data_IF_621931453955
#
_entry.id   IF_621931453955
#
_cell.length_a   1.000
_cell.length_b   1.000
_cell.length_c   1.000
_cell.angle_alpha   90.00
_cell.angle_beta   90.00
_cell.angle_gamma   90.00
#
_symmetry.space_group_name_H-M   'P 1'
#
loop_
_entity.id
_entity.type
_entity.pdbx_description
1 polymer ?
#
# COMPACT_ATOMS: atom_id res chain seq x y z
N UNK A 1 -15.67 -4.46 16.94
CA UNK A 1 -14.28 -3.70 16.38
C UNK A 1 -12.79 -4.25 16.45
N UNK A 2 -12.57 -4.67 16.01
CA UNK A 2 -11.19 -4.63 15.96
C UNK A 2 -10.22 -3.73 16.16
N UNK A 3 -8.44 -4.08 16.79
CA UNK A 3 -7.66 -3.47 17.46
C UNK A 3 -7.36 -2.10 15.61
N UNK A 4 -7.25 -2.89 14.63
CA UNK A 4 -7.49 -1.75 14.02
C UNK A 4 -7.71 -0.86 13.04
N UNK A 5 -9.47 -1.48 12.98
CA UNK A 5 -10.73 -0.23 12.94
C UNK A 5 -10.60 0.69 14.09
N UNK A 6 -9.90 0.87 15.34
CA UNK A 6 -9.84 1.61 16.25
C UNK A 6 -8.53 2.62 15.81
N UNK A 7 -7.50 1.69 15.38
CA UNK A 7 -6.43 3.11 15.23
C UNK A 7 -6.60 3.95 14.03
N UNK A 8 -7.38 3.41 13.26
CA UNK A 8 -8.00 3.72 11.87
C UNK A 8 -8.74 5.09 12.27
N UNK A 9 -9.40 5.18 13.03
CA UNK A 9 -10.50 6.07 13.93
C UNK A 9 -9.53 7.19 14.01
N UNK A 10 -9.23 6.79 14.96
CA UNK A 10 -8.26 7.88 15.71
C UNK A 10 -6.94 8.51 15.11
N UNK A 11 -6.46 7.96 13.48
CA UNK A 11 -6.28 8.66 12.28
C UNK A 11 -6.99 9.27 11.92
N UNK A 12 -8.27 8.84 11.94
CA UNK A 12 -9.26 10.33 11.04
C UNK A 12 -9.87 11.28 12.31
N UNK A 13 -9.64 11.55 12.89
CA UNK A 13 -10.09 11.93 14.06
C UNK A 13 -8.63 13.23 14.03
N UNK A 14 -7.52 12.76 14.02
CA UNK A 14 -6.61 13.68 13.94
C UNK A 14 -6.56 14.12 12.60
N UNK A 15 -6.41 13.71 11.69
CA UNK A 15 -6.65 13.87 10.39
C UNK A 15 -7.60 15.60 10.16
N UNK A 16 -8.89 15.14 10.69
CA UNK A 16 -10.20 15.96 11.16
C UNK A 16 -9.28 17.30 11.84
N UNK A 17 -9.30 17.29 12.81
CA UNK A 17 -8.78 18.09 14.09
C UNK A 17 -7.46 18.79 13.44
N UNK A 18 -6.77 18.71 12.45
CA UNK A 18 -5.44 19.17 11.97
C UNK A 18 -6.21 20.01 10.51
N UNK A 19 -7.03 19.35 9.80
CA UNK A 19 -7.43 20.04 8.71
C UNK A 19 -8.64 21.35 9.49
N UNK A 20 -8.73 21.40 10.66
CA UNK A 20 -9.98 22.48 11.26
C UNK A 20 -8.96 23.53 11.62
N UNK A 21 -7.91 23.48 12.90
CA UNK A 21 -6.93 24.19 12.84
C UNK A 21 -6.36 25.07 11.49
N UNK A 22 -5.46 24.32 10.37
CA UNK A 22 -5.18 24.76 9.74
C UNK A 22 -6.60 25.35 8.71
N UNK A 23 -7.72 25.33 8.54
CA UNK A 23 -8.82 26.51 8.53
C UNK A 23 -8.44 27.36 9.22
N UNK A 24 -9.02 27.39 10.57
CA UNK A 24 -9.04 28.83 11.34
C UNK A 24 -7.84 29.61 11.44
N UNK A 25 -6.57 28.79 11.76
CA UNK A 25 -5.46 29.50 11.61
C UNK A 25 -4.79 30.42 10.35
N UNK A 26 -4.70 29.55 9.43
CA UNK A 26 -4.00 29.64 7.85
C UNK A 26 -4.78 30.09 7.39
N UNK A 27 -6.39 29.59 6.43
CA UNK A 27 -6.94 30.02 5.94
C UNK A 27 -7.66 31.10 6.17
N UNK A 28 -7.75 31.34 7.32
CA UNK A 28 -8.49 32.71 8.19
C UNK A 28 -7.32 34.14 7.92
N UNK A 29 -6.60 33.66 8.18
CA UNK A 29 -5.40 35.27 7.67
C UNK A 29 -5.47 35.58 6.20
N UNK A 30 -5.02 34.19 5.64
CA UNK A 30 -5.60 34.57 3.54
C UNK A 30 -6.85 35.09 3.44
N UNK A 31 -7.94 35.12 4.07
CA UNK A 31 -9.37 35.58 3.50
C UNK A 31 -9.16 37.32 3.73
N UNK A 32 -8.50 38.13 4.45
CA UNK A 32 -8.34 39.20 5.50
C UNK A 32 -7.57 40.21 4.20
N UNK A 33 -6.43 39.12 3.06
CA UNK A 33 -5.45 39.57 2.87
C UNK A 33 -5.45 38.93 1.47
N UNK A 34 -5.96 38.39 0.68
CA UNK A 34 -6.11 37.83 -0.43
C UNK A 34 -6.81 39.00 -1.53
N UNK A 35 -6.37 38.84 -2.87
CA UNK A 35 -7.06 39.45 -3.87
C UNK A 35 -8.37 39.06 -4.69
N UNK A 36 -8.88 37.78 -3.98
CA UNK A 36 -9.92 36.99 -4.44
C UNK A 36 -11.22 37.61 -3.64
N UNK A 37 -12.05 37.71 -4.02
CA UNK A 37 -13.71 38.05 -4.06
C UNK A 37 -14.27 37.15 -2.39
N UNK A 38 -14.31 37.80 -1.21
CA UNK A 38 -14.99 36.83 -0.53
C UNK A 38 -16.48 36.24 -0.84
N UNK A 39 -16.79 34.89 0.09
CA UNK A 39 -17.70 34.63 -0.55
C UNK A 39 -17.61 33.23 -1.68
N UNK A 40 -18.35 33.44 -2.55
CA UNK A 40 -17.65 32.19 -4.00
C UNK A 40 -16.98 31.88 -4.53
N UNK A 41 -16.36 32.56 -5.01
CA UNK A 41 -14.64 32.94 -5.95
C UNK A 41 -13.96 32.05 -4.83
N UNK A 42 -13.77 32.91 -3.67
CA UNK A 42 -12.75 32.12 -2.35
C UNK A 42 -12.65 30.94 -2.51
N UNK A 43 -14.09 30.27 -2.20
CA UNK A 43 -14.87 29.16 -1.99
C UNK A 43 -14.07 28.43 -2.90
N UNK A 44 -14.35 28.69 -4.74
CA UNK A 44 -13.69 27.98 -5.94
C UNK A 44 -12.54 28.06 -5.86
N UNK A 45 -11.54 29.04 -5.18
CA UNK A 45 -10.45 28.81 -4.61
C UNK A 45 -9.59 27.79 -4.11
N UNK A 46 -10.58 27.44 -2.73
CA UNK A 46 -10.41 26.59 -2.06
C UNK A 46 -10.12 25.20 -2.41
N UNK A 47 -11.46 24.69 -3.18
CA UNK A 47 -11.80 23.75 -3.82
C UNK A 47 -10.66 23.62 -4.71
N UNK A 48 -10.65 24.20 -5.75
CA UNK A 48 -10.04 24.45 -6.93
C UNK A 48 -8.11 24.12 -6.23
N UNK A 49 -7.62 24.83 -5.18
CA UNK A 49 -6.33 24.40 -4.73
C UNK A 49 -6.34 22.75 -4.36
N UNK A 50 -7.61 22.84 -3.64
CA UNK A 50 -7.61 21.42 -2.91
C UNK A 50 -7.64 20.28 -4.19
N UNK A 51 -8.43 20.38 -5.09
CA UNK A 51 -7.97 19.39 -6.16
C UNK A 51 -6.82 19.03 -7.38
N UNK A 52 -6.27 20.35 -7.39
CA UNK A 52 -4.93 20.52 -7.95
C UNK A 52 -3.87 19.88 -7.00
N UNK A 53 -4.50 20.03 -5.55
CA UNK A 53 -3.00 19.60 -4.41
C UNK A 53 -3.56 18.01 -4.88
N UNK A 54 -4.47 17.61 -4.87
CA UNK A 54 -5.12 16.01 -4.39
C UNK A 54 -4.28 15.61 -5.81
N UNK A 55 -4.63 16.13 -7.04
CA UNK A 55 -4.29 15.51 -8.19
C UNK A 55 -2.59 15.36 -8.26
N UNK A 56 -1.65 16.74 -7.60
CA UNK A 56 -0.63 16.53 -7.98
C UNK A 56 0.22 15.64 -6.92
N UNK A 57 -0.54 15.66 -5.73
CA UNK A 57 -0.19 14.19 -4.55
C UNK A 57 0.16 13.02 -4.71
N UNK A 58 -0.91 13.02 -5.76
CA UNK A 58 -1.50 11.36 -6.14
C UNK A 58 -0.46 10.69 -6.87
N UNK A 59 0.30 12.02 -8.37
CA UNK A 59 1.44 11.33 -8.84
C UNK A 59 2.70 11.97 -8.12
N UNK A 60 2.89 12.58 -7.75
CA UNK A 60 4.21 13.17 -6.58
C UNK A 60 4.60 11.17 -5.90
N UNK A 61 3.10 11.08 -5.22
CA UNK A 61 3.53 9.58 -4.21
C UNK A 61 3.65 8.48 -5.25
N UNK A 62 3.22 8.49 -6.25
CA UNK A 62 3.43 7.03 -7.30
C UNK A 62 4.63 7.40 -8.25
N UNK A 63 5.23 8.73 -8.71
CA UNK A 63 6.48 8.62 -8.83
C UNK A 63 7.81 8.42 -8.20
N UNK A 64 7.27 8.88 -6.63
CA UNK A 64 8.43 7.94 -5.45
C UNK A 64 8.35 6.80 -5.48
N UNK A 65 7.64 6.08 -5.04
CA UNK A 65 7.59 4.46 -5.81
C UNK A 65 7.92 3.76 -6.77
N UNK A 66 8.01 5.36 -8.26
CA UNK A 66 8.69 4.66 -9.33
C UNK A 66 10.41 4.47 -9.17
N UNK A 67 10.40 5.56 -8.87
CA UNK A 67 12.24 5.97 -8.32
C UNK A 67 12.53 5.46 -7.91
N UNK A 68 11.76 4.83 -6.52
CA UNK A 68 12.45 3.79 -5.20
C UNK A 68 12.17 2.30 -5.85
N UNK A 69 11.35 1.96 -6.58
CA UNK A 69 11.45 1.36 -7.18
C UNK A 69 12.98 0.52 -8.16
N UNK A 70 13.62 1.63 -8.62
CA UNK A 70 14.38 1.25 -9.84
C UNK A 70 15.51 1.47 -8.71
N UNK A 71 15.66 2.24 -7.76
CA UNK A 71 16.88 2.07 -6.73
C UNK A 71 17.13 0.45 -6.07
N UNK A 72 15.81 0.39 -5.74
CA UNK A 72 15.69 -1.17 -4.95
C UNK A 72 16.07 -2.20 -6.21
N UNK A 73 16.33 -1.81 -7.34
CA UNK A 73 16.27 -3.06 -8.16
C UNK A 73 14.98 -3.73 -8.49
N UNK A 74 13.91 -3.13 -8.71
CA UNK A 74 12.82 -3.56 -9.01
C UNK A 74 12.47 -3.59 -10.64
N UNK A 75 11.81 -4.06 -11.29
CA UNK A 75 11.02 -3.41 -12.85
C UNK A 75 9.64 -3.09 -12.18
N UNK A 76 8.94 -2.06 -12.76
CA UNK A 76 7.99 -1.36 -12.40
C UNK A 76 6.74 -2.09 -13.74
N UNK A 77 5.99 -2.48 -13.33
CA UNK A 77 4.72 -3.70 -14.24
C UNK A 77 4.13 -2.60 -14.59
N UNK A 78 3.45 -1.97 -14.11
CA UNK A 78 2.27 -1.11 -14.11
C UNK A 78 2.38 0.34 -13.04
N UNK A 79 2.04 1.57 -13.37
CA UNK A 79 1.57 2.51 -12.32
C UNK A 79 0.28 3.23 -12.67
N UNK A 80 -0.64 2.88 -11.19
CA UNK A 80 -2.17 3.23 -11.43
C UNK A 80 -2.23 4.71 -10.46
N UNK A 81 -2.77 6.00 -10.95
CA UNK A 81 -2.95 6.77 -10.69
C UNK A 81 -4.46 7.59 -10.68
N UNK A 82 -4.92 7.39 -9.42
CA UNK A 82 -6.21 7.44 -9.15
C UNK A 82 -7.10 6.90 -10.13
N UNK A 83 -6.83 5.65 -10.38
CA UNK A 83 -7.47 4.67 -11.29
C UNK A 83 -6.83 4.75 -12.78
N UNK A 84 -6.27 5.67 -13.23
CA UNK A 84 -5.61 5.87 -14.47
C UNK A 84 -4.37 4.52 -14.60
N UNK A 85 -4.31 3.37 -15.15
CA UNK A 85 -3.57 2.77 -15.14
C UNK A 85 -2.73 2.94 -16.34
N UNK A 86 -1.24 3.22 -16.27
CA UNK A 86 0.03 3.02 -17.35
C UNK A 86 0.60 1.94 -16.78
N UNK A 87 0.65 0.78 -17.61
CA UNK A 87 0.99 -0.43 -18.03
C UNK A 87 2.00 -1.04 -19.53
N UNK A 88 3.04 -1.74 -19.58
CA UNK A 88 3.30 -2.91 -20.39
C UNK A 88 2.78 -3.79 -21.08
N UNK A 89 2.23 -4.08 -22.07
CA UNK A 89 1.96 -5.12 -22.57
C UNK A 89 2.23 -5.24 -24.40
N UNK A 90 2.56 -6.25 -24.43
CA UNK A 90 3.77 -7.00 -25.83
C UNK A 90 5.01 -5.69 -25.99
N UNK A 91 5.09 -4.74 -25.33
CA UNK A 91 6.38 -4.19 -25.29
C UNK A 91 5.72 -3.15 -26.16
N UNK A 92 4.04 -2.79 -26.17
CA UNK A 92 3.48 -1.55 -26.04
C UNK A 92 2.77 -0.78 -24.50
N UNK A 93 2.93 0.54 -24.48
CA UNK A 93 2.24 1.28 -23.50
C UNK A 93 1.12 1.35 -23.83
N UNK A 94 0.35 1.29 -23.00
CA UNK A 94 -0.97 0.90 -22.54
C UNK A 94 -1.72 2.00 -21.20
N UNK A 95 -2.83 2.89 -21.41
CA UNK A 95 -3.30 3.39 -20.49
C UNK A 95 -5.01 2.82 -20.72
N UNK A 96 -5.60 2.45 -19.26
CA UNK A 96 -6.75 2.32 -18.92
C UNK A 96 -7.06 2.10 -18.00
N UNK A 97 -8.33 2.85 -17.44
CA UNK A 97 -8.81 2.85 -16.44
C UNK A 97 -9.24 1.38 -15.64
N UNK A 98 -8.56 1.00 -14.38
CA UNK A 98 -8.21 -0.23 -13.34
C UNK A 98 -8.40 0.49 -12.30
N UNK A 99 -9.33 -0.87 -11.12
CA UNK A 99 -9.54 -0.42 -10.05
C UNK A 99 -8.08 -0.59 -9.29
N UNK A 100 -7.56 0.03 -7.75
CA UNK A 100 -6.47 -0.18 -7.13
C UNK A 100 -6.61 -0.43 -5.45
N UNK A 101 -5.81 -0.96 -5.07
CA UNK A 101 -5.91 -1.07 -3.72
C UNK A 101 -5.20 -0.30 -2.86
N UNK A 102 -4.40 0.89 -3.33
CA UNK A 102 -3.70 1.83 -2.97
C UNK A 102 -4.14 2.98 -2.28
N UNK A 103 -3.75 3.95 -1.53
CA UNK A 103 -4.83 5.46 -1.15
C UNK A 103 -4.93 6.52 -1.96
N UNK A 104 -3.93 6.80 -3.15
CA UNK A 104 -3.87 7.49 -4.28
C UNK A 104 -3.48 7.05 -5.51
N UNK A 105 -3.01 5.82 -5.59
CA UNK A 105 -2.64 5.17 -7.05
C UNK A 105 -2.20 3.86 -6.07
N UNK A 106 -1.46 2.93 -7.54
CA UNK A 106 -0.65 1.89 -6.94
C UNK A 106 0.38 1.69 -7.92
N UNK A 107 1.89 1.16 -7.55
CA UNK A 107 2.81 1.44 -8.61
C UNK A 107 3.51 -0.73 -8.12
N UNK A 108 3.01 -1.06 -9.18
CA UNK A 108 3.56 -2.79 -9.49
C UNK A 108 4.54 -2.82 -9.69
N UNK A 109 5.36 -3.82 -8.78
CA UNK A 109 6.94 -4.14 -9.02
C UNK A 109 6.75 -5.30 -9.01
N UNK A 110 8.00 -5.77 -9.85
CA UNK A 110 8.80 -7.16 -10.28
C UNK A 110 10.12 -6.78 -9.82
N UNK A 111 10.62 -7.97 -8.91
CA UNK A 111 12.14 -8.09 -9.00
C UNK A 111 12.56 -8.63 -9.92
N UNK A 112 14.04 -7.53 -10.63
CA UNK A 112 14.47 -7.66 -12.02
C UNK A 112 15.19 -9.38 -11.65
N UNK A 113 14.89 -10.16 -13.14
CA UNK A 113 15.90 -11.19 -13.36
C UNK A 113 17.27 -10.92 -12.74
N UNK A 114 17.80 -12.31 -12.04
CA UNK A 114 18.86 -12.31 -11.53
C UNK A 114 18.85 -11.28 -10.03
N UNK A 115 18.21 -10.85 -9.78
CA UNK A 115 17.82 -10.10 -8.60
C UNK A 115 17.13 -10.12 -7.43
N UNK A 116 16.12 -11.32 -8.09
CA UNK A 116 15.07 -11.60 -6.49
C UNK A 116 15.46 -11.63 -5.21
N UNK A 117 16.59 -12.48 -4.82
CA UNK A 117 17.08 -12.25 -3.47
C UNK A 117 18.53 -11.08 -3.04
N UNK A 118 18.35 -10.29 -3.77
CA UNK A 118 19.52 -8.30 -3.94
C UNK A 118 18.52 -7.75 -3.77
N UNK A 119 17.01 -7.81 -4.42
CA UNK A 119 16.54 -6.46 -4.43
C UNK A 119 15.92 -6.30 -3.44
N UNK A 120 15.82 -4.65 -2.67
CA UNK A 120 15.52 -3.81 -1.15
C UNK A 120 14.18 -3.56 -1.68
N UNK A 121 13.64 -3.67 -0.91
CA UNK A 121 12.11 -2.82 -1.00
C UNK A 121 12.31 -1.85 -0.06
N UNK A 122 13.09 -1.77 0.38
CA UNK A 122 13.44 0.00 1.54
C UNK A 122 13.25 0.72 0.45
N UNK A 123 14.19 1.53 -0.57
CA UNK A 123 13.69 2.63 -1.38
C UNK A 123 12.68 2.61 -1.48
N UNK A 124 11.66 1.70 -2.60
CA UNK A 124 10.31 1.51 -2.99
C UNK A 124 9.62 1.73 -1.88
N UNK A 125 9.32 1.46 -0.80
CA UNK A 125 8.66 1.81 0.52
C UNK A 125 8.60 2.93 0.81
N UNK A 126 10.07 3.99 0.90
CA UNK A 126 10.25 4.99 1.24
C UNK A 126 9.97 5.89 0.69
N UNK A 127 10.38 5.89 -0.81
CA UNK A 127 10.60 6.90 -1.75
C UNK A 127 8.99 7.86 -1.98
N UNK A 128 8.22 7.24 -1.54
CA UNK A 128 6.88 7.93 -1.80
C UNK A 128 6.73 9.10 -0.88
N UNK A 129 7.02 8.84 1.04
CA UNK A 129 7.70 9.41 1.51
C UNK A 129 8.32 10.46 1.62
N UNK A 130 9.58 9.79 1.18
CA UNK A 130 10.94 11.23 0.72
C UNK A 130 10.11 12.04 -0.34
N UNK A 131 9.46 11.68 -1.14
CA UNK A 131 8.96 12.69 -2.14
C UNK A 131 8.19 13.88 -1.34
N UNK A 132 7.21 13.37 -0.75
CA UNK A 132 6.63 14.50 0.62
C UNK A 132 7.57 15.03 0.99
N UNK A 133 8.38 14.87 1.76
CA UNK A 133 9.24 15.97 2.75
C UNK A 133 9.87 16.88 1.95
N UNK A 134 9.93 16.49 0.49
CA UNK A 134 10.58 17.36 -0.38
C UNK A 134 9.59 18.34 -0.82
N UNK A 135 8.47 17.74 -1.34
CA UNK A 135 7.55 18.96 -1.55
C UNK A 135 7.12 19.92 -0.31
N UNK A 136 6.89 19.69 1.09
CA UNK A 136 7.08 20.01 2.01
C UNK A 136 7.88 21.28 2.22
N UNK A 137 9.33 20.99 1.90
CA UNK A 137 10.55 21.65 1.98
C UNK A 137 10.33 22.51 0.98
N UNK A 138 9.72 22.24 -0.46
CA UNK A 138 9.67 23.14 -1.68
C UNK A 138 8.31 24.14 -1.07
N UNK A 139 7.40 23.75 -0.41
CA UNK A 139 6.00 24.72 -0.18
C UNK A 139 6.46 25.41 1.10
N UNK A 140 7.15 25.01 2.32
CA UNK A 140 7.69 26.13 2.64
C UNK A 140 8.76 26.91 2.40
N UNK A 141 9.87 26.58 1.29
CA UNK A 141 10.24 28.32 0.48
C UNK A 141 9.85 28.72 -0.25
N UNK A 142 8.62 28.20 -1.31
CA UNK A 142 8.03 28.79 -1.96
C UNK A 142 6.70 30.11 -1.35
N UNK A 143 6.12 29.23 -0.11
CA UNK A 143 5.60 29.82 0.85
C UNK A 143 5.95 31.26 1.61
N UNK A 144 7.20 31.01 2.09
CA UNK A 144 7.76 32.23 2.69
C UNK A 144 8.72 33.18 1.77
N UNK A 145 8.67 32.85 0.74
CA UNK A 145 9.15 33.81 -0.78
C UNK A 145 7.80 34.47 -0.91
N UNK A 146 6.97 34.00 -1.44
CA UNK A 146 5.62 35.17 -2.10
C UNK A 146 4.72 35.51 -1.07
N UNK A 147 4.03 35.04 0.65
CA UNK A 147 3.44 35.05 1.89
C UNK A 147 3.76 36.94 1.80
N UNK A 148 4.38 37.63 1.82
CA UNK A 148 4.35 38.86 2.33
C UNK A 148 4.66 39.62 0.87
N UNK A 149 4.29 39.11 -0.32
CA UNK A 149 5.07 40.26 -1.88
C UNK A 149 3.92 40.75 -1.88
N UNK A 150 4.25 41.97 -2.57
CA UNK A 150 3.45 43.24 -2.38
C UNK A 150 2.01 42.53 -3.30
N UNK A 151 2.68 42.40 -4.18
CA UNK A 151 1.34 41.56 -5.42
C UNK A 151 0.47 40.12 -4.58
N UNK A 152 -0.30 40.94 -4.92
CA UNK A 152 -1.96 39.88 -3.62
C UNK A 152 -2.04 38.83 -4.44
N UNK A 153 -2.12 38.41 -5.78
CA UNK A 153 -2.08 37.27 -6.38
C UNK A 153 -0.81 36.26 -6.19
N UNK A 154 0.29 36.94 -6.15
CA UNK A 154 1.51 35.76 -5.41
C UNK A 154 1.67 35.26 -3.92
N UNK A 155 0.72 36.16 -2.91
CA UNK A 155 0.42 36.12 -1.89
C UNK A 155 -0.76 34.70 -2.08
N UNK A 156 -1.91 34.65 -2.89
CA UNK A 156 -3.09 33.77 -3.27
C UNK A 156 -1.95 32.77 -3.13
N UNK A 157 -0.95 32.60 -4.43
CA UNK A 157 -0.11 31.33 -5.16
C UNK A 157 0.59 30.86 -3.88
N UNK A 158 0.71 31.57 -2.47
CA UNK A 158 1.60 31.00 -1.59
C UNK A 158 0.58 30.22 -0.88
N UNK A 159 -0.59 30.74 -0.60
CA UNK A 159 -1.50 30.21 0.23
C UNK A 159 -2.34 28.72 -0.66
N UNK A 160 -2.31 28.89 -1.53
CA UNK A 160 -2.74 27.66 -2.60
C UNK A 160 -1.68 26.80 -2.68
N UNK A 161 0.08 27.19 -2.55
CA UNK A 161 0.92 25.99 -2.35
C UNK A 161 0.97 25.61 -1.33
N UNK A 162 0.50 26.20 0.21
CA UNK A 162 0.48 25.92 0.89
C UNK A 162 -0.78 24.56 1.26
N UNK A 163 -1.73 24.78 0.91
CA UNK A 163 -2.90 23.87 1.04
C UNK A 163 -2.65 22.54 -0.01
N UNK A 164 -1.76 22.90 -1.08
CA UNK A 164 -1.46 21.68 -1.56
C UNK A 164 -0.50 20.56 -0.75
N UNK A 165 1.02 21.65 0.24
CA UNK A 165 1.62 20.79 1.12
C UNK A 165 1.05 20.20 1.97
N UNK A 166 -0.36 21.08 2.67
CA UNK A 166 -0.95 20.32 4.19
C UNK A 166 -2.44 18.98 3.35
N UNK A 167 -2.28 18.93 2.13
CA UNK A 167 -2.97 17.64 1.14
C UNK A 167 -1.46 16.20 1.16
N UNK A 168 -0.77 16.81 1.25
CA UNK A 168 0.44 15.71 1.37
C UNK A 168 0.81 15.86 2.39
N UNK A 169 0.95 16.06 3.47
CA UNK A 169 1.70 16.17 4.55
C UNK A 169 0.19 15.09 5.39
N UNK A 170 -1.03 15.22 4.84
CA UNK A 170 -1.75 14.20 5.32
C UNK A 170 -1.52 13.01 4.66
N UNK A 171 -1.47 12.68 3.86
CA UNK A 171 -1.40 11.40 3.20
C UNK A 171 0.28 11.05 3.23
N UNK A 172 1.31 11.37 3.57
CA UNK A 172 2.44 11.22 4.29
C UNK A 172 2.45 11.07 5.74
N UNK A 173 1.77 11.58 6.81
CA UNK A 173 1.13 11.07 8.00
C UNK A 173 0.46 10.34 8.22
N UNK A 174 -0.54 9.75 7.04
CA UNK A 174 -1.46 8.13 7.23
C UNK A 174 -0.24 6.82 6.65
N UNK A 175 0.08 7.67 5.84
CA UNK A 175 0.87 6.52 5.20
C UNK A 175 2.36 5.53 5.95
N UNK A 176 2.96 6.63 6.35
CA UNK A 176 4.52 6.22 7.86
C UNK A 176 3.85 5.63 8.81
N UNK A 177 2.68 5.47 9.50
CA UNK A 177 2.47 4.75 9.88
C UNK A 177 2.56 3.88 10.27
N UNK A 178 3.96 2.96 11.67
CA UNK A 178 3.88 1.54 11.31
C UNK A 178 3.25 0.62 12.20
N UNK A 179 1.81 0.82 11.79
CA UNK A 179 0.98 0.15 12.60
C UNK A 179 -0.08 0.00 11.25
N UNK A 180 -0.63 -1.40 11.16
CA UNK A 180 -1.70 -1.49 10.56
C UNK A 180 -3.38 -0.58 10.96
N UNK A 181 -3.84 0.06 9.76
CA UNK A 181 -5.05 0.44 9.55
C UNK A 181 -5.58 -0.01 9.07
N UNK A 182 -7.08 0.57 8.25
CA UNK A 182 -7.75 0.22 7.26
C UNK A 182 -7.13 -0.22 6.10
N UNK A 183 -6.04 0.27 5.71
CA UNK A 183 -4.98 -0.19 4.42
C UNK A 183 -3.99 -0.58 4.62
N UNK A 184 -2.80 -1.47 3.85
CA UNK A 184 -1.31 -1.61 4.21
C UNK A 184 -0.77 -0.44 3.70
N UNK A 185 -0.53 0.05 4.65
CA UNK A 185 0.53 1.18 4.61
C UNK A 185 2.17 0.84 3.95
N UNK A 186 2.78 1.63 3.86
CA UNK A 186 3.83 1.74 3.62
C UNK A 186 4.68 2.03 5.13
N UNK A 187 4.30 2.57 5.80
CA UNK A 187 5.31 2.55 7.52
C UNK A 187 4.76 0.97 7.85
N UNK A 188 3.77 0.59 7.73
CA UNK A 188 3.19 -0.84 8.53
C UNK A 188 4.19 -2.30 7.50
N UNK A 189 4.02 -1.49 6.39
CA UNK A 189 4.82 -2.89 5.49
C UNK A 189 6.41 -2.17 5.55
N UNK A 190 7.15 -1.37 5.85
CA UNK A 190 8.29 -1.38 6.11
C UNK A 190 9.04 -2.12 7.72
N UNK A 191 7.73 -1.98 8.50
CA UNK A 191 8.15 -2.88 9.80
C UNK A 191 8.17 -4.40 9.82
N UNK A 192 7.01 -4.54 8.70
CA UNK A 192 7.69 -6.02 8.50
C UNK A 192 9.00 -6.27 7.14
N UNK A 193 9.24 -5.92 6.41
CA UNK A 193 10.54 -6.03 5.77
C UNK A 193 12.12 -5.72 6.34
N UNK A 194 11.61 -5.61 7.62
CA UNK A 194 12.84 -5.36 8.37
C UNK A 194 13.50 -6.94 8.86
N UNK A 195 12.85 -7.75 8.88
CA UNK A 195 12.91 -9.24 8.92
C UNK A 195 13.79 -9.58 7.20
N UNK A 196 14.89 -10.29 7.42
CA UNK A 196 16.06 -10.27 6.26
C UNK A 196 14.93 -11.62 5.58
N UNK A 197 14.49 -12.75 6.39
CA UNK A 197 13.38 -13.66 6.17
C UNK A 197 12.15 -13.04 5.47
N UNK A 198 11.36 -12.15 5.90
CA UNK A 198 10.23 -11.24 5.23
C UNK A 198 10.91 -10.37 3.66
N UNK A 199 11.72 -10.06 4.03
CA UNK A 199 12.20 -9.04 2.92
C UNK A 199 12.40 -10.38 1.78
N UNK A 200 12.92 -11.67 1.67
CA UNK A 200 13.49 -12.37 1.06
C UNK A 200 11.81 -12.89 0.45
N UNK A 201 10.92 -13.35 1.49
CA UNK A 201 9.60 -13.84 1.07
C UNK A 201 8.23 -12.62 0.46
N UNK A 202 8.95 -11.63 0.53
CA UNK A 202 8.22 -10.11 -0.01
C UNK A 202 8.64 -10.48 -1.33
N UNK A 203 10.08 -10.60 -1.64
CA UNK A 203 10.46 -10.61 -3.27
C UNK A 203 10.30 -11.90 -3.72
N UNK A 204 10.02 -12.98 -3.37
CA UNK A 204 9.62 -14.09 -3.86
C UNK A 204 8.30 -14.06 -4.01
N UNK A 205 7.30 -13.60 -3.31
CA UNK A 205 5.87 -13.53 -3.68
C UNK A 205 5.28 -12.32 -4.94
N UNK A 206 6.04 -11.51 -4.60
CA UNK A 206 5.97 -10.56 -6.17
C UNK A 206 6.38 -10.87 -7.55
N UNK A 207 7.63 -12.14 -7.71
CA UNK A 207 8.45 -12.96 -8.46
C UNK A 207 6.99 -13.43 -8.61
N UNK A 208 6.55 -14.78 -7.90
CA UNK A 208 5.78 -15.80 -8.37
C UNK A 208 4.18 -15.28 -8.87
N UNK A 209 3.71 -13.87 -8.41
CA UNK A 209 2.42 -13.48 -8.44
C UNK A 209 2.71 -13.03 -10.06
N UNK A 210 3.89 -12.12 -10.26
CA UNK A 210 4.30 -11.74 -11.72
C UNK A 210 3.72 -13.13 -12.83
N UNK A 211 4.61 -14.03 -12.28
CA UNK A 211 4.95 -15.70 -13.33
C UNK A 211 3.60 -16.16 -13.32
N UNK A 212 2.83 -16.27 -12.53
CA UNK A 212 1.41 -16.73 -12.26
C UNK A 212 0.28 -16.19 -13.90
N UNK A 213 0.53 -14.62 -13.10
CA UNK A 213 -0.62 -13.59 -13.74
C UNK A 213 0.12 -13.96 -15.40
N UNK A 214 1.11 -14.17 -15.82
CA UNK A 214 1.81 -13.75 -17.35
C UNK A 214 1.85 -15.40 -17.69
N UNK A 215 1.17 -16.16 -17.10
CA UNK A 215 0.59 -18.18 -17.51
C UNK A 215 1.86 -18.90 -17.54
N UNK A 216 3.17 -18.53 -16.56
CA UNK A 216 3.84 -19.20 -16.63
C UNK A 216 3.23 -20.56 -15.46
N UNK A 217 2.82 -21.71 -16.08
CA UNK A 217 1.92 -22.53 -15.32
C UNK A 217 2.98 -23.31 -13.56
N UNK A 218 4.38 -23.71 -14.74
CA UNK A 218 5.48 -24.36 -13.19
C UNK A 218 6.15 -23.27 -13.19
N UNK A 219 5.74 -22.33 -11.92
CA UNK A 219 6.71 -21.50 -11.10
C UNK A 219 7.06 -22.40 -9.73
N UNK A 220 8.50 -22.59 -9.73
CA UNK A 220 8.96 -22.98 -8.42
C UNK A 220 8.67 -21.84 -7.16
N UNK A 221 8.03 -21.96 -6.28
CA UNK A 221 7.94 -21.40 -4.95
C UNK A 221 8.66 -21.99 -4.18
N UNK A 222 9.59 -21.19 -3.24
CA UNK A 222 9.92 -21.63 -2.56
C UNK A 222 9.05 -21.65 -1.17
N UNK A 223 9.62 -22.90 -0.23
CA UNK A 223 9.08 -22.84 0.72
C UNK A 223 9.97 -22.37 2.25
N UNK A 224 9.24 -21.66 3.17
CA UNK A 224 9.57 -21.00 4.28
C UNK A 224 9.43 -21.85 5.37
N UNK A 225 10.50 -21.86 6.21
CA UNK A 225 10.37 -22.53 7.83
C UNK A 225 9.95 -21.71 8.76
N UNK A 226 10.38 -20.38 8.87
CA UNK A 226 9.74 -19.80 9.77
C UNK A 226 8.47 -18.89 9.14
N UNK A 227 7.08 -18.73 10.24
CA UNK A 227 6.13 -18.76 9.76
C UNK A 227 6.02 -17.29 10.50
N UNK A 228 5.77 -16.43 9.13
CA UNK A 228 5.29 -15.08 9.21
C UNK A 228 4.00 -14.78 8.47
N UNK A 229 3.08 -13.65 8.46
CA UNK A 229 2.16 -13.03 7.42
C UNK A 229 2.61 -13.36 6.08
N UNK A 230 4.06 -12.90 5.54
CA UNK A 230 4.47 -12.71 4.02
C UNK A 230 5.03 -14.55 4.02
N UNK A 231 5.72 -15.08 4.97
CA UNK A 231 6.06 -16.54 4.36
C UNK A 231 4.60 -17.76 4.42
N UNK A 232 3.74 -17.46 5.26
CA UNK A 232 2.74 -18.09 4.77
C UNK A 232 1.93 -17.58 3.83
N UNK A 233 1.69 -16.87 3.41
CA UNK A 233 0.81 -16.54 2.12
C UNK A 233 1.84 -17.15 1.08
N UNK A 234 3.09 -16.94 0.68
CA UNK A 234 4.05 -17.62 0.19
C UNK A 234 3.48 -19.24 0.45
N UNK A 235 3.49 -19.81 1.38
CA UNK A 235 3.63 -20.76 1.85
C UNK A 235 2.24 -21.42 0.77
N UNK A 236 1.42 -21.07 1.23
CA UNK A 236 -0.04 -20.64 0.71
C UNK A 236 -0.30 -20.98 -0.95
N UNK A 237 0.22 -20.32 -1.56
CA UNK A 237 0.76 -20.06 -3.21
C UNK A 237 1.11 -21.62 -3.67
N UNK A 238 2.37 -22.07 -2.96
CA UNK A 238 2.86 -23.58 -3.22
C UNK A 238 2.06 -24.60 -2.80
N UNK A 239 1.41 -24.35 -1.68
CA UNK A 239 -0.01 -25.31 -1.58
C UNK A 239 -0.78 -25.51 -2.60
N UNK A 240 -1.39 -23.87 -3.17
CA UNK A 240 -1.97 -24.14 -4.21
C UNK A 240 -1.85 -24.98 -5.44
N UNK A 241 0.22 -24.64 -5.30
CA UNK A 241 0.52 -25.33 -6.71
C UNK A 241 0.18 -26.91 -6.61
N UNK A 242 0.55 -27.76 -5.42
CA UNK A 242 0.21 -29.03 -5.08
C UNK A 242 -1.00 -29.19 -5.10
N UNK A 243 -1.68 -28.48 -4.89
CA UNK A 243 -3.15 -28.94 -5.14
C UNK A 243 -3.16 -29.19 -6.83
N UNK A 244 -3.09 -28.52 -7.35
CA UNK A 244 -3.11 -28.73 -8.62
C UNK A 244 -2.25 -29.92 -9.32
N UNK A 245 -1.31 -29.79 -8.76
CA UNK A 245 -0.13 -31.68 -8.85
C UNK A 245 -1.20 -32.64 -8.02
N UNK A 246 -2.33 -32.49 -7.12
CA UNK A 246 -2.75 -33.38 -6.63
C UNK A 246 -1.65 -34.12 -5.72
N UNK A 247 -0.62 -33.21 -5.07
CA UNK A 247 -0.18 -34.02 -4.19
C UNK A 247 -0.34 -33.23 -2.80
N UNK A 248 -1.47 -33.88 -2.30
CA UNK A 248 -2.29 -33.29 -1.16
C UNK A 248 -1.48 -33.74 0.19
N UNK A 249 -0.64 -34.75 0.52
CA UNK A 249 0.26 -35.37 1.90
C UNK A 249 1.01 -33.55 2.20
N UNK A 250 1.71 -33.95 1.12
CA UNK A 250 2.89 -32.21 0.67
C UNK A 250 2.22 -30.97 1.51
N UNK A 251 0.73 -30.77 0.72
CA UNK A 251 0.14 -29.78 0.72
C UNK A 251 -0.58 -29.33 2.17
N UNK A 252 -0.88 -30.79 3.08
CA UNK A 252 -0.72 -30.72 4.36
C UNK A 252 0.04 -30.24 5.35
N UNK A 253 1.27 -30.64 5.12
CA UNK A 253 2.67 -30.70 6.02
C UNK A 253 2.65 -29.15 6.04
N UNK A 254 2.70 -28.62 4.86
CA UNK A 254 2.54 -27.32 4.63
C UNK A 254 1.79 -26.17 5.24
N UNK A 255 0.64 -26.54 5.51
CA UNK A 255 -0.62 -25.95 6.17
C UNK A 255 -0.74 -26.08 7.54
N UNK A 256 0.15 -27.75 8.03
CA UNK A 256 0.11 -27.83 9.11
C UNK A 256 1.39 -27.08 9.96
N UNK A 257 2.07 -26.40 9.53
CA UNK A 257 3.35 -25.53 9.62
C UNK A 257 2.64 -24.10 9.64
N UNK A 258 1.77 -23.79 9.12
CA UNK A 258 0.99 -22.44 9.62
C UNK A 258 0.19 -22.29 10.39
N UNK A 259 -0.64 -23.77 10.45
CA UNK A 259 -1.79 -23.48 11.71
C UNK A 259 -1.22 -23.64 13.30
N UNK A 260 -0.25 -24.28 13.18
CA UNK A 260 1.03 -24.51 14.29
C UNK A 260 1.47 -22.88 15.00
N UNK A 261 1.40 -22.28 14.11
CA UNK A 261 1.91 -20.87 14.45
C UNK A 261 1.15 -19.61 14.18
N UNK A 262 -0.26 -20.30 15.21
CA UNK A 262 -1.07 -19.32 14.97
C UNK A 262 -0.93 -18.11 15.73
N UNK A 263 -0.12 -17.82 16.42
CA UNK A 263 0.28 -16.60 16.98
C UNK A 263 1.18 -15.48 16.78
N UNK A 264 1.94 -16.10 15.63
CA UNK A 264 2.88 -15.54 14.44
C UNK A 264 2.01 -15.04 12.98
N UNK A 265 0.42 -15.32 13.15
CA UNK A 265 0.60 -14.67 11.99
C UNK A 265 -1.57 -14.35 11.76
N UNK A 266 -1.81 -13.41 11.12
CA UNK A 266 -2.52 -12.47 11.19
C UNK A 266 -4.15 -13.76 11.07
N UNK A 267 -5.21 -13.32 12.00
CA UNK A 267 -6.23 -14.49 12.15
C UNK A 267 -7.03 -14.70 10.91
N UNK A 268 -6.50 -13.71 9.59
CA UNK A 268 -7.26 -14.50 8.22
C UNK A 268 -6.58 -15.41 7.44
N UNK A 269 -4.75 -15.23 7.78
CA UNK A 269 -4.26 -16.35 7.39
C UNK A 269 -4.43 -17.14 8.04
N UNK A 270 -4.47 -17.30 9.20
CA UNK A 270 -5.10 -18.56 10.04
C UNK A 270 -6.26 -19.51 9.74
N UNK A 271 -7.30 -18.35 9.26
CA UNK A 271 -8.37 -18.99 8.97
C UNK A 271 -8.41 -19.52 7.37
N UNK A 272 -7.81 -19.19 7.04
CA UNK A 272 -7.10 -19.32 5.30
C UNK A 272 -6.88 -20.64 5.47
N UNK A 273 -5.71 -20.86 6.21
CA UNK A 273 -4.78 -22.08 6.20
C UNK A 273 -5.90 -23.48 6.37
N UNK A 274 -6.66 -22.94 7.58
CA UNK A 274 -7.40 -23.90 8.16
C UNK A 274 -8.98 -24.62 7.26
N UNK A 275 -9.40 -23.62 6.32
CA UNK A 275 -10.32 -23.82 5.23
C UNK A 275 -9.58 -24.78 4.27
N UNK A 276 -8.19 -24.49 4.00
CA UNK A 276 -8.00 -24.77 3.00
C UNK A 276 -7.67 -26.60 3.90
N UNK A 277 -6.99 -26.71 5.00
CA UNK A 277 -6.87 -28.10 5.66
C UNK A 277 -8.23 -28.91 5.25
N UNK A 278 -9.50 -28.42 5.70
CA UNK A 278 -10.61 -28.73 5.29
C UNK A 278 -11.27 -29.05 4.17
N UNK A 279 -10.45 -28.18 2.61
CA UNK A 279 -10.79 -28.45 1.23
C UNK A 279 -10.15 -29.97 0.99
N UNK A 280 -8.85 -30.18 0.99
CA UNK A 280 -7.73 -31.23 1.28
C UNK A 280 -8.81 -32.44 2.10
N UNK A 281 -9.12 -32.17 3.18
CA UNK A 281 -9.51 -33.33 4.13
C UNK A 281 -10.89 -33.51 2.92
N UNK A 282 -11.86 -33.05 2.44
CA UNK A 282 -13.02 -33.06 1.42
C UNK A 282 -12.31 -33.87 -0.01
N UNK A 283 -11.41 -33.85 -0.60
CA UNK A 283 -11.06 -34.20 -2.06
C UNK A 283 -9.81 -35.29 -1.62
N UNK A 284 -8.99 -35.77 -0.60
CA UNK A 284 -8.38 -36.83 -0.97
C UNK A 284 -8.44 -37.54 0.41
N UNK A 285 -9.63 -37.43 1.45
CA UNK A 285 -10.01 -38.57 2.58
C UNK A 285 -11.73 -38.22 1.99
N UNK A 286 -11.62 -39.14 3.33
CA UNK A 286 -13.38 -38.87 3.33
C UNK A 286 -13.77 -38.19 4.18
N UNK A 287 -15.45 -38.04 3.96
CA UNK A 287 -15.99 -36.88 4.66
C UNK A 287 -16.38 -37.05 5.88
N UNK A 288 -15.92 -37.86 6.65
CA UNK A 288 -16.21 -38.06 8.10
C UNK A 288 -14.89 -37.55 8.77
N UNK A 289 -13.35 -37.51 7.70
CA UNK A 289 -12.43 -37.35 8.21
C UNK A 289 -12.57 -35.60 8.29
N UNK A 290 -12.98 -35.06 7.14
CA UNK A 290 -13.19 -33.87 7.35
C UNK A 290 -14.23 -32.73 8.26
N UNK A 291 -15.30 -33.46 8.09
CA UNK A 291 -15.73 -33.76 9.71
C UNK A 291 -15.86 -33.29 10.56
N UNK A 292 -14.95 -33.93 10.98
CA UNK A 292 -14.11 -34.46 12.50
C UNK A 292 -12.81 -33.06 13.01
N UNK A 293 -12.85 -32.80 11.72
CA UNK A 293 -11.48 -31.57 11.67
C UNK A 293 -12.41 -30.73 12.15
N UNK A 294 -13.09 -30.14 11.39
CA UNK A 294 -14.21 -28.79 11.05
C UNK A 294 -15.11 -28.64 12.48
N UNK A 295 -15.52 -29.94 13.11
CA UNK A 295 -15.91 -29.99 14.32
C UNK A 295 -15.40 -29.42 15.43
N UNK A 296 -13.51 -30.33 15.28
CA UNK A 296 -13.28 -30.02 16.60
C UNK A 296 -12.43 -28.41 16.67
N UNK A 297 -12.30 -27.70 15.45
CA UNK A 297 -11.58 -26.41 15.16
C UNK A 297 -12.25 -25.36 14.93
N UNK A 298 -13.64 -25.04 14.16
CA UNK A 298 -14.58 -24.44 14.15
C UNK A 298 -15.98 -24.12 14.65
N UNK A 299 -15.42 -22.88 16.21
CA UNK A 299 -16.70 -23.74 17.33
C UNK A 299 -17.85 -23.00 16.51
N UNK A 300 -18.92 -23.14 16.74
CA UNK A 300 -19.99 -23.12 16.76
C UNK A 300 -20.81 -21.51 17.64
#
# INVERSE_FOLDING_TARGET
MKKEDISGLIVYLIIIILAIVFGLTVLQQHVDDSSISAGFPYILYIVGSVVVGTLFNAVLFELGHYVGAKIGKYDVVSVNILGLCFYKEDGKRKARFIPYDGLTGETKIVPKEGFVEKANPYPYLLFGSIFFILEAIAVMVIFTIFRNHEVAELRDVAYAVLIVGAIGFVVLFYNILPFRIDSLTDGYRLTMVSNPKNRAAFNELLRVDYLIKHGQGDVEIKIFDEITNFTADLNLNKVYSLLDKKAYIEAEIIIDKIIAAKTQVDGKVYIRARAQKIYIGLIDKDIESARAYYEKEVPV
#
